data_IF_587826675292
#
_entry.id   IF_587826675292
#
_cell.length_a   1.000
_cell.length_b   1.000
_cell.length_c   1.000
_cell.angle_alpha   90.00
_cell.angle_beta   90.00
_cell.angle_gamma   90.00
#
_symmetry.space_group_name_H-M   'P 1'
#
loop_
_entity.id
_entity.type
_entity.pdbx_description
1 polymer ?
#
# COMPACT_ATOMS: atom_id res chain seq x y z
N UNK A 1 4.77 40.73 -15.12
CA UNK A 1 5.34 39.64 -14.20
C UNK A 1 5.18 38.78 -14.27
N UNK A 2 6.30 37.26 -13.94
CA UNK A 2 6.26 36.69 -14.14
C UNK A 2 5.55 35.84 -12.81
N UNK A 3 4.58 34.83 -12.70
CA UNK A 3 4.25 34.61 -11.32
C UNK A 3 5.40 33.99 -10.16
N UNK A 4 5.74 33.85 -9.52
CA UNK A 4 6.50 33.07 -8.33
C UNK A 4 6.56 31.31 -8.59
N UNK A 5 7.70 30.89 -9.28
CA UNK A 5 8.03 29.99 -9.61
C UNK A 5 7.61 29.22 -7.82
N UNK A 6 6.87 27.94 -8.07
CA UNK A 6 6.60 27.37 -6.39
C UNK A 6 7.47 26.75 -6.42
N UNK A 7 8.31 26.53 -4.68
CA UNK A 7 9.32 25.99 -5.04
C UNK A 7 9.15 24.62 -5.11
N UNK A 8 10.64 24.10 -5.06
CA UNK A 8 11.00 22.38 -5.53
C UNK A 8 10.15 21.48 -4.61
N UNK A 9 9.13 20.64 -4.94
CA UNK A 9 8.49 19.89 -4.04
C UNK A 9 9.55 18.63 -3.55
N UNK A 10 10.17 19.03 -2.88
CA UNK A 10 11.09 18.52 -1.93
C UNK A 10 11.40 18.49 -0.09
N UNK A 11 9.66 18.37 0.30
CA UNK A 11 9.66 18.24 1.36
C UNK A 11 9.16 16.35 1.28
N UNK A 12 9.74 16.18 2.51
CA UNK A 12 8.86 14.41 2.25
C UNK A 12 8.71 13.79 1.84
N UNK A 13 8.60 12.65 0.44
CA UNK A 13 7.75 12.29 -0.05
C UNK A 13 7.02 11.14 0.93
N UNK A 14 5.61 11.87 0.90
CA UNK A 14 4.07 10.81 1.53
C UNK A 14 4.71 11.54 2.84
N UNK A 15 4.86 12.79 3.38
CA UNK A 15 5.22 12.96 4.80
C UNK A 15 5.90 11.71 5.54
N UNK A 16 7.07 11.00 5.45
CA UNK A 16 7.20 10.11 6.03
C UNK A 16 6.55 8.62 6.25
N UNK A 17 5.13 8.60 5.22
CA UNK A 17 4.50 7.52 5.70
C UNK A 17 5.03 6.59 3.73
N UNK A 18 4.29 5.37 4.13
CA UNK A 18 5.06 4.48 2.67
C UNK A 18 3.01 4.46 1.86
N UNK A 19 3.21 3.67 0.95
CA UNK A 19 1.85 3.18 0.58
C UNK A 19 1.92 1.71 0.70
N UNK A 20 1.19 1.17 1.09
CA UNK A 20 0.96 -0.01 1.02
C UNK A 20 -0.20 -0.92 -0.64
N UNK A 21 -0.26 -1.59 -0.86
CA UNK A 21 -1.17 -2.70 -1.64
C UNK A 21 -1.80 -3.41 -0.54
N UNK A 22 -3.24 -4.03 -0.69
CA UNK A 22 -3.67 -5.09 -0.58
C UNK A 22 -4.96 -5.25 -1.19
N UNK A 23 -4.74 -6.84 -1.84
CA UNK A 23 -5.04 -7.63 -2.99
C UNK A 23 -6.55 -8.26 -2.12
N UNK A 24 -7.44 -8.21 -2.20
CA UNK A 24 -8.80 -8.71 -1.69
C UNK A 24 -9.10 -10.14 -1.96
N UNK A 25 -8.89 -10.66 -3.10
CA UNK A 25 -9.05 -11.77 -3.66
C UNK A 25 -8.08 -12.85 -3.19
N UNK A 26 -7.07 -12.27 -2.87
CA UNK A 26 -5.91 -13.48 -2.14
C UNK A 26 -5.78 -13.77 -0.60
N UNK A 27 -7.01 -13.13 -0.01
CA UNK A 27 -6.71 -12.85 1.29
C UNK A 27 -7.56 -14.40 2.16
N UNK A 28 -6.67 -14.84 3.15
CA UNK A 28 -7.11 -15.89 3.82
C UNK A 28 -7.76 -15.91 5.06
N UNK A 29 -7.82 -14.62 5.36
CA UNK A 29 -8.95 -14.44 6.99
C UNK A 29 -7.85 -15.17 8.08
N UNK A 30 -6.83 -15.26 8.37
CA UNK A 30 -6.36 -16.14 9.26
C UNK A 30 -6.24 -15.55 10.40
N UNK A 31 -6.33 -13.64 10.23
CA UNK A 31 -6.29 -13.13 11.31
C UNK A 31 -4.54 -12.74 12.42
N UNK A 32 -3.55 -13.26 11.55
CA UNK A 32 -2.27 -13.46 12.05
C UNK A 32 -2.03 -12.00 11.66
N UNK A 33 -1.81 -11.19 10.47
CA UNK A 33 -1.51 -9.71 10.16
C UNK A 33 -2.38 -8.85 11.46
N UNK A 34 -3.64 -9.29 11.67
CA UNK A 34 -4.39 -8.22 12.95
C UNK A 34 -4.15 -8.25 14.54
N UNK A 35 -3.39 -9.79 14.53
CA UNK A 35 -2.61 -9.66 16.29
C UNK A 35 -1.38 -9.20 16.05
N UNK A 36 -0.72 -9.52 15.24
CA UNK A 36 0.83 -8.53 14.63
C UNK A 36 0.75 -7.36 14.90
N UNK A 37 -0.36 -7.01 14.33
CA UNK A 37 -0.31 -5.35 14.67
C UNK A 37 -1.14 -4.39 15.59
N UNK A 38 -1.50 -5.46 16.34
CA UNK A 38 -2.46 -4.81 17.58
C UNK A 38 -4.07 -4.01 16.95
N UNK A 39 -4.32 -4.33 15.80
CA UNK A 39 -5.43 -4.37 14.73
C UNK A 39 -5.19 -2.56 13.86
N UNK A 40 -4.04 -2.89 13.89
CA UNK A 40 -3.76 -1.33 12.52
C UNK A 40 -4.78 -2.35 11.29
N UNK A 41 -4.55 -3.29 10.93
CA UNK A 41 -5.22 -4.32 10.47
C UNK A 41 -6.49 -5.24 10.94
N UNK A 42 -7.77 -5.54 10.16
CA UNK A 42 -8.64 -6.46 10.36
C UNK A 42 -8.13 -7.87 10.54
N UNK A 43 -8.78 -8.51 10.95
CA UNK A 43 -9.26 -9.86 10.47
C UNK A 43 -8.78 -10.33 8.87
N UNK A 44 -9.20 -9.53 8.36
CA UNK A 44 -9.23 -9.54 6.71
C UNK A 44 -8.11 -9.20 6.14
N UNK A 45 -7.14 -8.70 6.96
CA UNK A 45 -5.91 -8.18 5.91
C UNK A 45 -6.36 -6.20 6.08
N UNK A 46 -7.61 -5.87 6.20
CA UNK A 46 -7.86 -4.99 5.52
C UNK A 46 -7.28 -3.83 6.34
N UNK A 47 -6.78 -2.64 5.78
CA UNK A 47 -6.13 -1.30 6.08
C UNK A 47 -6.74 -0.46 6.65
N UNK A 48 -7.01 0.51 7.91
CA UNK A 48 -8.15 1.52 8.47
C UNK A 48 -8.47 2.49 7.08
N UNK A 49 -9.97 2.44 6.64
CA UNK A 49 -10.42 3.09 5.62
C UNK A 49 -10.02 4.68 5.37
N UNK A 50 -10.03 5.33 6.59
CA UNK A 50 -8.88 6.37 6.08
C UNK A 50 -8.26 6.83 5.62
N UNK A 51 -7.34 5.67 5.49
CA UNK A 51 -5.97 5.49 5.01
C UNK A 51 -6.08 5.29 3.20
N UNK A 52 -7.58 4.98 2.97
CA UNK A 52 -7.88 4.48 1.18
C UNK A 52 -7.10 5.54 0.28
N UNK A 53 -6.39 5.31 -0.59
CA UNK A 53 -6.25 6.21 -1.75
C UNK A 53 -7.00 5.80 -3.02
N UNK A 54 -7.34 4.69 -2.89
CA UNK A 54 -8.02 3.98 -4.06
C UNK A 54 -8.31 2.67 -4.21
N UNK A 55 -9.15 2.18 -5.02
CA UNK A 55 -9.13 0.63 -5.73
C UNK A 55 -8.52 0.89 -6.46
N UNK A 56 -7.50 0.06 -7.57
CA UNK A 56 -6.99 -0.24 -8.91
C UNK A 56 -7.22 -1.68 -9.47
N UNK A 57 -7.44 -1.06 -10.67
CA UNK A 57 -7.44 -2.45 -11.54
C UNK A 57 -6.31 -3.08 -12.64
N UNK A 58 -5.33 -4.13 -12.47
CA UNK A 58 -4.62 -4.64 -13.07
C UNK A 58 -4.69 -4.95 -14.79
N UNK A 59 -3.77 -5.03 -15.94
CA UNK A 59 -4.23 -5.05 -16.62
C UNK A 59 -4.26 -6.39 -16.92
N UNK A 60 -5.79 -6.99 -17.59
CA UNK A 60 -5.91 -8.18 -17.59
C UNK A 60 -4.83 -9.60 -18.20
N UNK A 61 -3.77 -8.71 -18.59
CA UNK A 61 -2.63 -9.75 -18.93
C UNK A 61 -1.40 -9.82 -17.88
N UNK A 62 -1.87 -8.83 -16.58
CA UNK A 62 -0.49 -8.79 -15.64
C UNK A 62 -0.24 -10.13 -15.23
N UNK A 63 1.17 -10.67 -14.83
CA UNK A 63 1.62 -11.49 -13.94
C UNK A 63 0.93 -11.37 -12.32
N UNK A 64 -0.03 -10.18 -11.93
CA UNK A 64 -0.13 -10.11 -10.57
C UNK A 64 -0.69 -11.08 -9.79
N UNK A 65 -0.65 -10.72 -8.76
CA UNK A 65 -1.58 -11.94 -7.72
C UNK A 65 -3.11 -11.68 -7.94
N UNK A 66 -3.94 -10.73 -7.72
CA UNK A 66 -5.07 -10.68 -8.52
C UNK A 66 -5.40 -9.52 -9.63
N UNK A 67 -6.60 -9.44 -9.83
CA UNK A 67 -7.37 -8.52 -10.72
C UNK A 67 -7.72 -6.85 -9.88
N UNK A 68 -8.14 -7.09 -8.75
CA UNK A 68 -8.43 -5.88 -8.28
C UNK A 68 -7.46 -5.58 -6.95
N UNK A 69 -6.93 -4.47 -7.09
CA UNK A 69 -5.93 -4.38 -5.40
C UNK A 69 -6.69 -2.51 -4.74
N UNK A 70 -6.58 -2.74 -3.80
CA UNK A 70 -6.42 -1.77 -3.09
C UNK A 70 -5.10 -0.92 -2.65
N UNK A 71 -4.87 0.51 -2.98
CA UNK A 71 -3.91 1.20 -2.11
C UNK A 71 -4.16 2.31 -1.12
N UNK A 72 -3.30 2.04 -0.15
CA UNK A 72 -3.84 2.62 1.11
C UNK A 72 -2.26 3.38 2.04
N UNK A 73 -2.31 4.75 2.11
CA UNK A 73 -1.27 4.87 2.86
C UNK A 73 -1.07 4.61 4.11
N UNK A 74 0.54 4.32 4.55
CA UNK A 74 0.93 4.10 6.06
C UNK A 74 1.66 5.07 6.68
N UNK A 75 0.47 5.79 7.51
CA UNK A 75 1.31 7.15 8.16
C UNK A 75 2.45 6.58 8.80
N UNK A 76 3.33 8.02 8.96
CA UNK A 76 4.76 7.52 9.54
C UNK A 76 5.09 6.72 11.16
N UNK A 77 3.74 6.90 11.62
CA UNK A 77 3.82 6.32 13.18
C UNK A 77 2.94 4.67 13.27
N UNK A 78 2.84 4.12 12.13
CA UNK A 78 2.63 3.03 11.95
C UNK A 78 3.02 2.27 10.70
N UNK A 79 4.26 2.44 10.47
CA UNK A 79 5.27 1.68 9.06
C UNK A 79 6.04 0.70 10.01
N UNK A 80 6.29 0.71 11.02
CA UNK A 80 6.97 -0.22 11.56
C UNK A 80 6.14 -1.17 12.17
N UNK A 81 4.93 -1.18 12.78
CA UNK A 81 3.93 -1.93 12.96
C UNK A 81 3.38 -2.87 11.78
N UNK A 82 3.11 -2.05 10.73
CA UNK A 82 2.64 -2.74 9.23
C UNK A 82 3.70 -3.44 8.70
N UNK A 83 4.88 -3.18 8.58
CA UNK A 83 5.62 -4.07 8.48
C UNK A 83 6.01 -5.41 9.16
N UNK A 84 5.72 -5.94 9.97
CA UNK A 84 5.41 -6.38 11.32
C UNK A 84 4.37 -7.42 10.81
N UNK A 85 3.42 -6.98 10.29
CA UNK A 85 1.84 -7.03 9.68
C UNK A 85 2.28 -8.29 8.22
N UNK A 86 3.30 -7.14 7.29
CA UNK A 86 3.31 -7.91 6.27
C UNK A 86 4.75 -8.81 6.19
N UNK A 87 5.18 -9.04 7.50
CA UNK A 87 5.86 -10.01 7.57
C UNK A 87 5.56 -11.68 8.05
N UNK A 88 4.20 -11.28 9.17
CA UNK A 88 3.87 -12.87 9.18
C UNK A 88 2.60 -13.46 8.17
N UNK A 89 2.27 -12.34 7.21
CA UNK A 89 1.21 -12.65 6.09
C UNK A 89 1.79 -13.57 5.22
N UNK A 90 1.50 -14.96 5.47
CA UNK A 90 2.30 -15.94 3.98
C UNK A 90 1.10 -15.82 3.26
N UNK A 91 0.08 -15.39 2.75
CA UNK A 91 -0.54 -15.06 1.79
C UNK A 91 -0.11 -14.28 0.68
N UNK A 92 0.86 -13.57 1.43
CA UNK A 92 1.08 -11.78 0.40
C UNK A 92 -0.07 -11.20 -0.20
N UNK A 93 -0.88 -11.16 0.54
CA UNK A 93 -2.16 -10.09 0.24
C UNK A 93 -1.79 -8.64 0.44
N UNK A 94 -1.01 -8.16 1.35
CA UNK A 94 -0.19 -7.43 1.70
C UNK A 94 1.12 -7.18 1.93
N UNK A 95 1.40 -6.04 0.66
CA UNK A 95 3.23 -5.45 0.34
C UNK A 95 2.88 -3.82 0.20
N UNK A 96 3.93 -3.60 1.03
CA UNK A 96 4.77 -2.43 -0.10
C UNK A 96 4.44 -2.10 -1.01
N UNK A 97 4.08 -1.16 -1.58
CA UNK A 97 3.73 -0.63 -3.37
C UNK A 97 4.86 -0.73 -3.81
N UNK A 98 6.18 -0.34 -3.76
CA UNK A 98 7.16 -0.09 -4.27
C UNK A 98 7.97 -1.72 -4.18
N UNK A 99 7.43 -2.69 -3.50
CA UNK A 99 8.30 -3.62 -3.69
C UNK A 99 7.03 -5.08 -4.39
N UNK A 100 5.58 -4.35 -4.88
CA UNK A 100 5.10 -5.22 -5.46
C UNK A 100 5.31 -4.96 -7.59
N UNK A 101 4.59 -6.23 -7.91
CA UNK A 101 4.35 -6.16 -9.31
C UNK A 101 3.49 -5.44 -10.07
N UNK A 102 2.77 -4.50 -9.17
CA UNK A 102 1.89 -4.03 -9.23
C UNK A 102 1.69 -2.71 -10.70
N UNK A 103 0.38 -2.41 -11.58
CA UNK A 103 0.48 -1.57 -12.68
C UNK A 103 0.99 -0.27 -12.57
N UNK A 104 0.24 -0.02 -10.53
CA UNK A 104 0.63 1.33 -9.98
C UNK A 104 1.83 1.40 -9.61
N UNK A 105 2.49 0.36 -9.19
CA UNK A 105 4.12 0.31 -8.61
C UNK A 105 5.22 0.46 -9.89
N UNK A 106 4.75 0.05 -10.96
CA UNK A 106 5.46 0.54 -12.46
C UNK A 106 5.27 1.57 -12.73
N UNK A 107 3.89 2.42 -12.72
CA UNK A 107 4.15 3.26 -13.31
C UNK A 107 4.62 4.82 -12.22
N UNK A 108 4.53 4.21 -11.38
CA UNK A 108 5.16 5.58 -9.88
C UNK A 108 6.78 5.25 -9.95
N UNK A 109 7.15 4.08 -10.64
CA UNK A 109 8.47 4.24 -11.15
C UNK A 109 9.44 4.91 -12.39
N UNK A 110 8.50 5.40 -13.09
CA UNK A 110 8.58 5.29 -14.53
C UNK A 110 8.41 6.93 -14.67
N UNK A 111 7.44 7.87 -13.35
CA UNK A 111 7.60 8.91 -12.99
C UNK A 111 8.69 9.60 -12.45
N UNK A 112 9.64 8.93 -12.22
CA UNK A 112 11.17 9.14 -10.91
C UNK A 112 12.37 10.17 -12.05
#
# INVERSE_FOLDING_TARGET
MPAPSEPPRTEGLLQGGRLLVYFPDDNTCDGAAELATGGYFDVDNVPPWDTWVGMFREDPESPTQSEDYLIAWVPPAFVEVVAQGIWVNAEFCIQWLEDSSTLMAKRLKDLR
#
